data_IF_045047560466
#
_entry.id   IF_045047560466
#
_cell.length_a   1.000
_cell.length_b   1.000
_cell.length_c   1.000
_cell.angle_alpha   90.00
_cell.angle_beta   90.00
_cell.angle_gamma   90.00
#
_symmetry.space_group_name_H-M   'P 1'
#
loop_
_entity.id
_entity.type
_entity.pdbx_description
1 polymer ?
#
# COMPACT_ATOMS: atom_id res chain seq x y z
N UNK A 1 -17.96 -1.80 -27.96
CA UNK A 1 -19.27 -1.57 -26.46
C UNK A 1 -19.21 -0.25 -26.30
N UNK A 2 -20.25 0.36 -25.73
CA UNK A 2 -20.21 2.14 -24.94
C UNK A 2 -19.53 1.62 -23.82
N UNK A 3 -19.06 2.59 -22.96
CA UNK A 3 -18.30 2.72 -21.89
C UNK A 3 -19.64 2.80 -21.02
N UNK A 4 -19.09 2.02 -19.48
CA UNK A 4 -19.94 1.56 -18.88
C UNK A 4 -20.14 2.30 -17.45
N UNK A 5 -18.84 3.28 -17.93
CA UNK A 5 -18.93 4.11 -16.59
C UNK A 5 -19.28 5.51 -17.05
N UNK A 6 -19.18 6.04 -17.94
CA UNK A 6 -19.52 7.43 -18.34
C UNK A 6 -20.94 7.38 -19.54
N UNK A 7 -20.92 6.57 -20.23
CA UNK A 7 -21.66 5.83 -21.31
C UNK A 7 -21.75 6.77 -22.82
N UNK A 8 -20.42 7.44 -22.61
CA UNK A 8 -20.07 8.18 -23.75
C UNK A 8 -19.09 7.51 -24.58
N UNK A 9 -17.85 7.45 -24.64
CA UNK A 9 -17.45 6.89 -26.58
C UNK A 9 -17.46 5.27 -26.38
N UNK A 10 -17.46 4.69 -27.49
CA UNK A 10 -17.00 3.46 -27.42
C UNK A 10 -15.80 3.01 -27.01
N UNK A 11 -15.74 1.98 -26.43
CA UNK A 11 -14.55 1.22 -26.23
C UNK A 11 -13.14 0.87 -27.32
N UNK A 12 -12.59 1.34 -26.98
CA UNK A 12 -11.16 0.79 -28.21
C UNK A 12 -10.26 -0.41 -27.33
N UNK A 13 -10.48 -1.25 -27.96
CA UNK A 13 -9.33 -2.68 -27.63
C UNK A 13 -8.60 -2.18 -28.10
N UNK A 14 -7.23 -2.40 -27.35
CA UNK A 14 -6.12 -2.04 -27.67
C UNK A 14 -4.88 -2.28 -26.90
N UNK A 15 -3.35 -1.61 -26.80
CA UNK A 15 -2.06 -2.11 -26.28
C UNK A 15 -1.95 -0.53 -25.92
N UNK A 16 -1.89 -0.34 -24.34
CA UNK A 16 -1.71 0.95 -23.78
C UNK A 16 -0.43 0.88 -22.94
N UNK A 17 0.41 1.94 -22.58
CA UNK A 17 1.29 2.28 -21.39
C UNK A 17 0.17 3.12 -20.92
N UNK A 18 0.38 2.17 -19.24
CA UNK A 18 -0.52 3.24 -18.33
C UNK A 18 0.26 4.00 -17.09
N UNK A 19 -0.06 5.32 -17.04
CA UNK A 19 0.84 6.04 -15.70
C UNK A 19 -0.19 6.16 -14.61
N UNK A 20 0.20 5.43 -13.26
CA UNK A 20 -0.01 5.55 -12.16
C UNK A 20 0.28 6.24 -11.40
N UNK A 21 -0.45 7.12 -10.09
CA UNK A 21 0.19 7.85 -8.97
C UNK A 21 0.10 7.52 -7.91
N UNK A 22 1.10 7.32 -6.78
CA UNK A 22 0.99 7.01 -5.53
C UNK A 22 1.76 8.03 -4.99
N UNK A 23 1.52 8.67 -4.00
CA UNK A 23 1.85 9.31 -2.84
C UNK A 23 3.05 10.17 -3.78
N UNK A 24 2.86 10.89 -4.61
CA UNK A 24 3.15 11.84 -5.44
C UNK A 24 4.77 11.12 -6.65
N UNK A 25 4.28 9.42 -6.38
CA UNK A 25 5.42 8.97 -7.83
C UNK A 25 4.49 8.32 -8.12
N UNK A 26 5.39 8.23 -9.87
CA UNK A 26 4.79 7.88 -10.30
C UNK A 26 5.50 6.58 -11.24
N UNK A 27 4.40 5.62 -11.59
CA UNK A 27 5.11 4.14 -12.65
C UNK A 27 4.31 4.22 -13.61
N UNK A 28 4.58 3.56 -14.70
CA UNK A 28 4.00 2.85 -15.93
C UNK A 28 3.59 1.93 -16.08
N UNK A 29 3.14 1.28 -16.80
CA UNK A 29 2.49 -0.20 -16.71
C UNK A 29 2.74 -0.29 -18.19
N UNK A 30 3.76 -1.12 -18.42
CA UNK A 30 4.01 -0.88 -19.84
C UNK A 30 3.16 -2.19 -20.72
N UNK A 31 2.62 -1.60 -21.42
CA UNK A 31 1.80 -2.97 -22.71
C UNK A 31 0.49 -3.14 -22.07
N UNK A 32 0.08 -2.85 -21.44
CA UNK A 32 -1.34 -2.75 -20.90
C UNK A 32 -2.73 -3.06 -21.79
N UNK A 33 -3.23 -4.31 -22.27
CA UNK A 33 -3.67 -4.68 -23.28
C UNK A 33 -5.55 -4.41 -22.39
N UNK A 34 -6.11 -3.98 -23.06
CA UNK A 34 -7.83 -3.89 -22.65
C UNK A 34 -8.51 -3.18 -23.78
N UNK A 35 -9.88 -2.54 -23.16
CA UNK A 35 -11.17 -1.75 -23.26
C UNK A 35 -11.19 -0.21 -22.92
N UNK A 36 -10.58 0.52 -23.39
CA UNK A 36 -10.27 2.05 -23.25
C UNK A 36 -11.29 2.63 -23.45
N UNK A 37 -11.62 3.66 -22.60
CA UNK A 37 -12.50 4.90 -22.78
C UNK A 37 -11.56 6.19 -22.93
N UNK A 38 -11.47 6.57 -24.46
CA UNK A 38 -10.81 8.14 -24.17
C UNK A 38 -11.63 9.40 -24.17
N UNK A 39 -12.89 9.21 -23.32
CA UNK A 39 -14.13 10.23 -22.88
C UNK A 39 -13.91 10.43 -21.65
N UNK A 40 -13.98 9.42 -20.56
CA UNK A 40 -13.05 9.29 -18.92
C UNK A 40 -11.44 8.33 -18.53
N UNK A 41 -11.15 7.85 -19.64
CA UNK A 41 -9.63 7.35 -18.78
C UNK A 41 -9.91 6.05 -18.35
N UNK A 42 -11.47 5.11 -18.12
CA UNK A 42 -12.38 4.21 -17.67
C UNK A 42 -11.23 3.15 -18.66
N UNK A 43 -10.73 1.78 -18.08
CA UNK A 43 -9.97 0.64 -18.75
C UNK A 43 -10.53 -0.40 -18.49
N UNK A 44 -11.52 -1.43 -18.76
CA UNK A 44 -11.57 -2.91 -18.60
C UNK A 44 -10.55 -3.99 -18.96
N UNK A 45 -10.35 -4.72 -17.93
CA UNK A 45 -8.89 -5.56 -18.28
C UNK A 45 -9.79 -7.04 -17.72
N UNK A 46 -9.53 -7.88 -19.01
CA UNK A 46 -9.55 -9.35 -18.77
C UNK A 46 -8.68 -9.53 -17.20
N UNK A 47 -9.28 -10.87 -16.85
CA UNK A 47 -8.76 -11.71 -15.39
C UNK A 47 -7.32 -11.25 -15.79
N UNK A 48 -6.29 -11.49 -16.55
CA UNK A 48 -4.92 -11.92 -16.76
C UNK A 48 -4.58 -10.54 -17.13
N UNK A 49 -4.84 -9.22 -17.41
CA UNK A 49 -4.40 -8.25 -17.60
C UNK A 49 -5.13 -7.18 -16.52
N UNK A 50 -5.99 -7.60 -15.42
CA UNK A 50 -6.05 -7.55 -14.57
C UNK A 50 -5.32 -7.96 -13.34
N UNK A 51 -4.74 -9.03 -13.55
CA UNK A 51 -3.99 -9.53 -12.48
C UNK A 51 -2.33 -9.03 -12.47
N UNK A 52 -2.09 -8.83 -14.03
CA UNK A 52 -0.61 -7.90 -14.50
C UNK A 52 -1.06 -6.87 -13.98
N UNK A 53 -1.89 -6.18 -13.85
CA UNK A 53 -1.94 -4.56 -13.58
C UNK A 53 -2.03 -4.42 -11.80
N UNK A 54 -2.80 -5.56 -11.50
CA UNK A 54 -2.77 -5.61 -9.76
C UNK A 54 -1.31 -5.61 -9.24
N UNK A 55 -0.89 -6.91 -9.67
CA UNK A 55 0.74 -7.13 -9.46
C UNK A 55 1.94 -5.90 -9.52
N UNK A 56 1.68 -5.03 -10.69
CA UNK A 56 3.14 -3.72 -10.82
C UNK A 56 2.48 -2.59 -9.32
N UNK A 57 0.93 -2.60 -9.38
CA UNK A 57 0.79 -1.42 -8.47
C UNK A 57 0.95 -1.57 -7.01
N UNK A 58 1.27 -3.52 -6.92
CA UNK A 58 1.44 -3.78 -5.17
C UNK A 58 2.53 -3.63 -5.18
N UNK A 59 3.70 -4.06 -6.18
CA UNK A 59 4.82 -4.18 -5.99
C UNK A 59 5.46 -2.79 -6.09
N UNK A 60 4.76 -1.48 -6.91
CA UNK A 60 4.93 -0.46 -6.67
C UNK A 60 4.96 0.82 -5.39
N UNK A 61 3.51 -0.09 -4.80
CA UNK A 61 3.32 0.54 -3.85
C UNK A 61 3.92 0.46 -2.49
N UNK A 62 4.29 -1.14 -2.65
CA UNK A 62 5.28 -1.48 -1.75
C UNK A 62 6.69 -0.51 -1.55
N UNK A 63 7.06 -0.92 -2.65
CA UNK A 63 8.75 -0.06 -3.01
C UNK A 63 8.69 1.48 -2.29
N UNK A 64 7.15 2.50 -2.65
CA UNK A 64 7.23 3.63 -2.70
C UNK A 64 6.76 3.62 -0.95
N UNK A 65 6.31 2.91 -0.37
CA UNK A 65 6.01 2.74 1.16
C UNK A 65 7.48 2.48 1.69
N UNK A 66 8.03 1.42 1.35
CA UNK A 66 10.01 1.25 1.63
C UNK A 66 10.71 2.55 1.67
N UNK A 67 10.76 3.05 0.97
CA UNK A 67 11.66 4.48 0.75
C UNK A 67 11.37 5.31 2.36
N UNK A 68 10.01 5.37 2.97
CA UNK A 68 9.44 6.31 3.59
C UNK A 68 9.95 5.17 5.25
N UNK A 69 9.46 3.91 5.43
CA UNK A 69 10.04 2.86 6.55
C UNK A 69 10.25 1.49 5.63
N UNK A 70 11.08 0.81 5.93
CA UNK A 70 11.22 0.00 5.87
C UNK A 70 10.38 -1.47 6.86
N UNK A 71 9.29 -2.36 6.32
CA UNK A 71 8.35 -3.05 6.57
C UNK A 71 8.80 -3.65 7.31
N UNK A 72 10.45 -4.35 7.51
CA UNK A 72 10.71 -5.23 8.78
C UNK A 72 11.51 -4.00 9.84
N UNK A 73 11.66 -3.11 9.60
CA UNK A 73 11.62 -2.31 10.87
C UNK A 73 10.45 -2.51 11.87
N UNK A 74 9.57 -2.37 11.26
CA UNK A 74 8.20 -2.00 12.02
C UNK A 74 7.93 -3.39 12.89
N UNK A 75 7.92 -4.58 12.38
CA UNK A 75 8.32 -5.86 12.39
C UNK A 75 9.24 -6.09 13.62
N UNK A 76 10.60 -5.77 13.54
CA UNK A 76 11.78 -6.39 13.95
C UNK A 76 11.11 -5.10 16.03
N UNK A 77 10.98 -3.98 15.34
CA UNK A 77 10.54 -3.36 16.75
C UNK A 77 9.41 -4.23 17.94
N UNK A 78 8.43 -4.47 16.89
CA UNK A 78 6.82 -4.89 17.07
C UNK A 78 7.36 -6.49 18.22
N UNK A 79 8.70 -7.26 17.95
CA UNK A 79 8.86 -8.65 17.95
C UNK A 79 9.61 -8.05 19.41
N UNK A 80 11.19 -7.32 19.81
CA UNK A 80 11.47 -6.56 20.34
C UNK A 80 10.47 -6.50 21.69
N UNK A 81 9.51 -5.62 21.31
CA UNK A 81 8.12 -5.46 22.26
C UNK A 81 7.66 -6.86 22.90
N UNK A 82 7.79 -7.80 22.38
CA UNK A 82 7.15 -9.41 22.80
C UNK A 82 5.49 -9.31 22.67
N UNK A 83 4.99 -8.40 21.30
CA UNK A 83 4.09 -8.27 20.68
C UNK A 83 3.27 -9.06 19.94
N UNK A 84 2.30 -9.43 19.96
CA UNK A 84 1.62 -10.30 18.38
C UNK A 84 1.29 -9.01 17.68
N UNK A 85 0.95 -8.94 16.55
CA UNK A 85 0.21 -7.92 15.57
C UNK A 85 -1.06 -7.34 16.18
N UNK A 86 -1.97 -7.97 17.14
CA UNK A 86 -3.05 -8.04 17.17
C UNK A 86 -2.76 -6.96 18.25
N UNK A 87 -2.13 -7.48 19.37
CA UNK A 87 -1.73 -6.71 20.79
C UNK A 87 -0.66 -5.30 20.64
N UNK A 88 -0.04 -5.12 19.56
CA UNK A 88 0.67 -4.17 19.03
C UNK A 88 -0.62 -3.21 18.15
N UNK A 89 -1.47 -3.73 17.48
CA UNK A 89 -2.90 -2.79 17.14
C UNK A 89 -3.90 -2.20 17.83
N UNK A 90 -3.89 -3.01 19.20
CA UNK A 90 -4.66 -2.37 20.35
C UNK A 90 -3.94 -1.67 21.18
N UNK A 91 -3.03 -1.34 21.05
CA UNK A 91 -1.88 -0.87 22.14
C UNK A 91 -1.72 0.89 20.73
N UNK A 92 -1.00 0.46 20.19
CA UNK A 92 -0.89 1.64 19.01
C UNK A 92 -1.87 2.19 18.21
N UNK A 93 -2.62 1.44 17.61
CA UNK A 93 -4.11 2.08 17.27
C UNK A 93 -3.89 1.07 15.75
N UNK A 94 -4.96 1.82 14.89
CA UNK A 94 -4.78 1.42 13.49
C UNK A 94 -5.78 0.39 13.08
N UNK A 95 -6.59 -0.28 13.89
CA UNK A 95 -7.04 -0.94 13.89
C UNK A 95 -6.96 -2.52 13.68
N UNK A 96 -7.54 -3.43 14.06
CA UNK A 96 -6.90 -4.99 13.91
C UNK A 96 -5.95 -5.47 12.65
N UNK A 97 -5.88 -4.97 11.76
CA UNK A 97 -5.06 -5.25 10.83
C UNK A 97 -4.03 -4.49 10.40
N UNK A 98 -3.79 -3.23 11.22
CA UNK A 98 -2.60 -2.37 10.80
C UNK A 98 -1.04 -3.03 10.49
N UNK A 99 -1.11 -3.71 11.63
CA UNK A 99 0.21 -4.22 11.88
C UNK A 99 0.48 -5.22 10.51
N UNK A 100 -0.11 -5.55 10.61
CA UNK A 100 -0.38 -7.26 9.40
C UNK A 100 0.31 -6.52 7.99
N UNK A 101 -0.51 -4.91 7.49
CA UNK A 101 -0.42 -4.16 6.55
C UNK A 101 1.09 -3.18 6.63
N UNK A 102 1.25 -2.68 7.57
CA UNK A 102 2.44 -2.32 8.04
C UNK A 102 3.77 -2.40 7.68
N UNK A 103 3.73 -4.33 7.83
CA UNK A 103 4.41 -5.48 7.97
C UNK A 103 4.91 -5.79 6.56
N UNK A 104 3.71 -6.17 5.22
CA UNK A 104 3.68 -6.06 4.47
C UNK A 104 4.33 -5.12 3.43
N UNK A 105 4.65 -3.56 4.24
CA UNK A 105 4.47 -2.78 3.39
C UNK A 105 3.01 -1.67 2.51
N UNK A 106 2.01 -3.06 2.44
CA UNK A 106 0.66 -2.58 1.99
C UNK A 106 0.48 -1.28 2.08
N UNK A 107 0.65 -0.12 2.91
CA UNK A 107 0.22 0.67 3.94
C UNK A 107 1.83 1.07 4.89
N UNK A 108 2.16 2.21 4.27
CA UNK A 108 2.77 3.33 5.65
C UNK A 108 2.20 3.50 6.60
N UNK A 109 3.11 3.49 7.88
CA UNK A 109 2.39 3.58 9.04
C UNK A 109 2.17 5.15 9.09
N UNK A 110 1.19 5.64 10.13
CA UNK A 110 1.53 7.14 10.30
C UNK A 110 2.98 7.09 10.71
N UNK A 111 3.53 8.51 10.40
CA UNK A 111 4.52 9.03 10.69
C UNK A 111 5.07 8.88 12.44
N UNK A 112 3.93 9.49 13.02
CA UNK A 112 3.75 9.56 14.45
C UNK A 112 4.21 8.31 15.14
N UNK A 113 3.73 7.13 14.82
CA UNK A 113 3.94 5.40 14.74
C UNK A 113 5.60 5.46 14.45
N UNK A 114 6.01 5.71 13.43
CA UNK A 114 7.06 5.49 12.89
C UNK A 114 8.53 5.93 14.04
N UNK A 115 7.89 7.18 14.29
CA UNK A 115 8.87 7.94 15.29
C UNK A 115 9.19 7.81 16.59
N UNK A 116 7.69 7.30 17.35
CA UNK A 116 7.40 6.50 18.45
C UNK A 116 8.53 4.83 18.28
N UNK A 117 8.45 4.32 17.45
CA UNK A 117 8.98 3.26 17.15
C UNK A 117 10.90 3.51 17.12
N UNK A 118 11.25 4.48 16.50
CA UNK A 118 12.69 4.57 16.34
C UNK A 118 12.89 5.32 17.73
N UNK A 119 11.99 5.34 19.04
CA UNK A 119 12.80 5.69 19.97
C UNK A 119 12.47 4.44 20.77
N UNK A 120 11.55 3.64 20.62
CA UNK A 120 11.33 2.34 21.98
C UNK A 120 12.63 1.46 21.20
N UNK A 121 13.19 1.89 19.80
CA UNK A 121 14.07 0.80 19.23
C UNK A 121 15.33 0.88 20.08
N UNK A 122 15.66 2.33 20.58
CA UNK A 122 16.64 2.73 21.21
C UNK A 122 16.76 2.60 22.49
N UNK A 123 15.00 2.53 22.98
CA UNK A 123 15.09 2.60 24.38
C UNK A 123 13.93 1.87 24.90
N UNK A 124 14.00 0.36 24.49
CA UNK A 124 12.89 -0.59 24.99
C UNK A 124 12.54 -0.57 26.12
N UNK A 125 12.88 -0.21 26.93
CA UNK A 125 12.57 0.14 28.41
C UNK A 125 11.37 1.52 28.77
N UNK A 126 11.28 2.14 27.82
CA UNK A 126 10.28 3.11 27.74
C UNK A 126 9.07 2.53 27.48
N UNK A 127 8.95 1.29 26.84
CA UNK A 127 7.48 0.91 26.52
C UNK A 127 6.84 0.55 27.70
N UNK A 128 6.98 0.22 28.64
CA UNK A 128 6.35 -0.33 30.13
C UNK A 128 5.57 1.09 30.91
N UNK A 129 6.04 2.45 30.10
CA UNK A 129 5.56 3.45 31.07
C UNK A 129 4.35 3.67 30.03
N UNK A 130 4.55 3.63 28.20
CA UNK A 130 3.69 3.40 27.69
C UNK A 130 1.90 2.35 27.58
N UNK A 131 2.24 1.28 28.01
CA UNK A 131 1.32 0.27 28.88
C UNK A 131 0.76 1.11 29.90
N UNK A 132 0.98 1.81 30.96
CA UNK A 132 0.30 2.69 32.25
C UNK A 132 -0.23 3.50 31.87
N UNK A 133 -0.23 4.50 30.79
CA UNK A 133 -1.11 5.09 30.04
C UNK A 133 -2.39 5.07 29.55
#
# INVERSE_FOLDING_TARGET
>A
MKCPVCGGAELKHETRDVVREYKDQKTTIYGLTGDFCDACGEILLTSEQGDKYARHLRSFKKLVNSNEVDPTFIASVRKKLNLDQREAAEIFGGGVNAFSRYETGKVAPPRPLVLLFKVIDKHPELFEELKRA
#
